data_IF_001895453454
#
_entry.id   IF_001895453454
#
_cell.length_a   1.000
_cell.length_b   1.000
_cell.length_c   1.000
_cell.angle_alpha   90.00
_cell.angle_beta   90.00
_cell.angle_gamma   90.00
#
_symmetry.space_group_name_H-M   'P 1'
#
loop_
_entity.id
_entity.type
_entity.pdbx_description
1 polymer ?
#
# COMPACT_ATOMS: atom_id res chain seq x y z
N UNK A 1 8.82 -14.38 2.13
CA UNK A 1 8.45 -13.84 3.73
C UNK A 1 6.96 -13.50 3.67
N UNK A 2 6.59 -13.33 1.86
CA UNK A 2 4.69 -11.96 1.68
C UNK A 2 4.04 -13.89 1.78
N UNK A 3 4.55 -14.49 1.22
CA UNK A 3 3.53 -15.96 1.09
C UNK A 3 3.76 -16.99 2.42
N UNK A 4 4.84 -17.10 3.10
CA UNK A 4 5.14 -17.59 4.78
C UNK A 4 4.47 -17.01 5.25
N UNK A 5 4.25 -15.54 5.57
CA UNK A 5 3.37 -14.72 6.25
C UNK A 5 1.80 -14.75 6.33
N UNK A 6 1.38 -15.30 4.71
CA UNK A 6 0.32 -15.76 4.48
C UNK A 6 -0.51 -16.89 5.17
N UNK A 7 0.54 -18.00 4.75
CA UNK A 7 0.18 -18.92 4.76
C UNK A 7 -0.10 -19.41 6.38
N UNK A 8 0.73 -18.99 7.28
CA UNK A 8 0.95 -19.06 8.44
C UNK A 8 -0.60 -18.64 9.21
N UNK A 9 -0.86 -17.45 8.75
CA UNK A 9 -2.61 -17.36 8.90
C UNK A 9 -3.29 -16.74 8.25
N UNK A 10 -4.08 -17.33 6.80
CA UNK A 10 -4.75 -17.02 6.09
C UNK A 10 -5.76 -16.41 5.94
N UNK A 11 -6.40 -16.18 7.20
CA UNK A 11 -7.67 -15.88 7.54
C UNK A 11 -7.33 -14.06 8.08
N UNK A 12 -5.81 -13.97 8.74
CA UNK A 12 -5.54 -12.12 9.27
C UNK A 12 -4.81 -11.77 8.57
N UNK A 13 -3.96 -12.48 7.73
CA UNK A 13 -3.13 -12.31 7.07
C UNK A 13 -3.07 -11.67 5.38
N UNK A 14 -4.28 -12.12 4.57
CA UNK A 14 -4.89 -12.09 3.54
C UNK A 14 -5.14 -10.90 2.70
N UNK A 15 -5.68 -9.86 4.44
CA UNK A 15 -6.16 -8.64 3.39
C UNK A 15 -5.76 -7.10 4.16
N UNK A 16 -5.47 -5.83 3.47
CA UNK A 16 -4.96 -5.11 4.09
C UNK A 16 -3.35 -4.88 3.40
N UNK A 17 -3.76 -6.34 1.75
CA UNK A 17 -1.98 -5.87 1.08
C UNK A 17 -2.48 -4.82 0.27
N UNK A 18 -1.05 -3.89 -0.18
CA UNK A 18 -1.18 -2.88 -0.54
C UNK A 18 -1.94 -2.68 -2.35
N UNK A 19 -2.96 -1.63 -2.14
CA UNK A 19 -3.68 -1.58 -3.69
C UNK A 19 -3.04 -2.15 -4.87
N UNK A 20 -1.61 -1.36 -4.90
CA UNK A 20 -1.04 -0.87 -6.54
C UNK A 20 0.42 -1.68 -6.25
N UNK A 21 0.85 -2.35 -7.40
CA UNK A 21 2.45 -2.02 -7.34
C UNK A 21 2.89 -1.83 -9.01
N UNK A 22 3.89 -0.88 -8.76
CA UNK A 22 4.80 -0.47 -9.89
C UNK A 22 6.04 -1.20 -10.15
N UNK A 23 6.01 -1.44 -11.38
CA UNK A 23 7.08 -1.27 -12.14
C UNK A 23 7.55 -0.85 -13.10
N UNK A 24 9.15 -0.99 -13.23
CA UNK A 24 9.80 -0.06 -13.42
C UNK A 24 11.14 -0.69 -14.13
N UNK A 25 11.52 -0.83 -15.12
CA UNK A 25 13.00 -1.70 -15.29
C UNK A 25 12.85 -3.04 -14.91
N UNK A 26 14.24 -3.34 -13.83
CA UNK A 26 13.93 -4.34 -12.79
C UNK A 26 14.31 -4.15 -11.79
N UNK A 27 13.24 -3.06 -11.26
CA UNK A 27 12.71 -2.69 -10.25
C UNK A 27 11.40 -2.52 -9.97
N UNK A 28 10.85 -2.88 -9.02
CA UNK A 28 9.68 -2.72 -8.19
C UNK A 28 9.18 -1.85 -6.82
N UNK A 29 7.93 -1.56 -7.13
CA UNK A 29 7.15 -0.72 -5.70
C UNK A 29 6.05 -0.87 -4.95
N UNK A 30 5.46 -1.43 -4.06
CA UNK A 30 4.15 -1.25 -3.22
C UNK A 30 3.80 -0.37 -3.21
N UNK A 31 2.69 0.30 -3.44
CA UNK A 31 1.56 1.60 -3.29
C UNK A 31 0.38 0.94 -2.70
N UNK A 32 0.13 1.79 -1.40
CA UNK A 32 -1.11 2.03 -1.07
C UNK A 32 -2.03 3.37 -0.94
N UNK A 33 -2.84 3.27 -1.86
CA UNK A 33 -3.16 4.82 -1.95
C UNK A 33 -4.12 5.40 -0.63
N UNK A 34 -4.35 6.78 -1.18
CA UNK A 34 -4.90 7.08 0.33
C UNK A 34 -5.84 8.21 -0.74
N UNK A 35 -6.89 8.45 -0.35
CA UNK A 35 -7.82 9.76 -0.56
C UNK A 35 -8.58 10.90 0.85
N UNK A 36 -8.54 11.50 0.05
CA UNK A 36 -9.01 12.77 1.09
C UNK A 36 -9.71 12.45 2.59
N UNK A 37 -9.68 12.44 3.47
CA UNK A 37 -10.33 11.46 4.80
C UNK A 37 -9.96 10.26 4.84
N UNK A 38 -9.05 9.36 4.10
CA UNK A 38 -9.15 8.04 4.12
C UNK A 38 -7.54 7.61 5.64
N UNK A 39 -7.67 6.89 6.49
CA UNK A 39 -6.75 6.48 7.08
C UNK A 39 -6.13 5.23 6.69
N UNK A 40 -4.77 5.04 6.95
CA UNK A 40 -4.46 3.19 7.12
C UNK A 40 -5.46 2.89 8.67
N UNK A 41 -5.49 1.39 7.89
CA UNK A 41 -5.95 0.49 8.43
C UNK A 41 -5.41 -0.32 9.13
N UNK A 42 -5.66 -0.79 10.12
CA UNK A 42 -4.35 -1.52 11.03
C UNK A 42 -3.90 -2.92 10.33
N UNK A 43 -4.70 -3.23 9.59
CA UNK A 43 -4.11 -4.93 8.94
C UNK A 43 -3.03 -4.00 7.45
N UNK A 44 -3.32 -2.93 6.96
CA UNK A 44 -2.52 -2.29 6.40
C UNK A 44 -1.43 -1.61 6.85
N UNK A 45 -1.30 -1.36 8.01
CA UNK A 45 0.09 -0.67 9.18
C UNK A 45 0.79 -2.13 8.94
N UNK A 46 0.36 -3.02 9.65
CA UNK A 46 1.30 -4.64 9.64
C UNK A 46 1.62 -5.10 8.77
N UNK A 47 1.20 -4.93 7.51
CA UNK A 47 1.86 -5.17 5.99
C UNK A 47 3.35 -4.48 5.63
N UNK A 48 2.70 -2.89 6.00
CA UNK A 48 4.01 -1.90 5.81
C UNK A 48 5.29 -2.09 6.71
N UNK A 49 4.69 -2.78 8.25
CA UNK A 49 5.83 -2.94 8.98
C UNK A 49 6.22 -3.99 8.77
N UNK A 50 5.89 -5.13 7.76
CA UNK A 50 6.50 -6.11 7.48
C UNK A 50 7.61 -5.73 5.82
N UNK A 51 7.12 -4.97 5.74
CA UNK A 51 7.93 -5.06 4.08
C UNK A 51 9.18 -4.18 4.51
N UNK A 52 8.92 -3.10 5.45
CA UNK A 52 10.19 -1.85 6.29
C UNK A 52 10.88 -3.11 6.86
N UNK A 53 10.48 -4.14 7.74
CA UNK A 53 11.70 -5.04 8.46
C UNK A 53 12.74 -5.69 7.71
N UNK A 54 11.81 -6.11 6.47
CA UNK A 54 12.44 -7.18 4.84
C UNK A 54 12.75 -6.66 3.94
N UNK A 55 13.32 -5.21 3.66
CA UNK A 55 13.64 -4.25 2.85
C UNK A 55 12.68 -4.23 2.00
N UNK A 56 11.31 -4.49 1.57
CA UNK A 56 10.30 -4.55 0.45
C UNK A 56 10.30 -3.11 0.50
N UNK A 57 10.21 -2.91 -1.04
CA UNK A 57 10.34 -1.27 -1.08
C UNK A 57 8.46 -1.39 -1.42
N UNK A 58 7.92 -0.10 0.35
CA UNK A 58 6.64 0.22 0.01
C UNK A 58 6.65 1.45 0.07
N UNK A 59 5.59 2.46 -0.04
CA UNK A 59 5.10 3.58 -0.06
C UNK A 59 3.63 4.03 0.48
N UNK A 60 3.09 4.84 0.47
CA UNK A 60 1.46 5.17 0.71
C UNK A 60 1.55 6.69 0.00
N UNK A 61 1.11 6.47 -0.80
CA UNK A 61 0.38 7.68 -1.95
C UNK A 61 -0.88 8.82 -1.60
N UNK A 62 -0.98 9.73 -1.03
CA UNK A 62 -1.74 10.57 -0.78
C UNK A 62 -2.43 10.87 -2.27
N UNK A 63 -3.41 11.30 -2.47
CA UNK A 63 -4.00 11.67 -3.33
C UNK A 63 -5.26 13.23 -3.24
N UNK A 64 -4.90 13.91 -3.78
CA UNK A 64 -6.17 14.71 -3.63
C UNK A 64 -7.00 15.08 -5.27
N UNK A 65 -8.00 15.67 -4.73
CA UNK A 65 -8.81 16.05 -5.91
C UNK A 65 -7.95 17.41 -7.21
N UNK A 66 -7.78 17.38 -7.57
CA UNK A 66 -7.69 18.54 -8.50
C UNK A 66 -8.80 19.27 -8.93
N UNK A 67 -8.85 20.86 -8.00
CA UNK A 67 -10.14 21.49 -8.32
C UNK A 67 -9.76 22.21 -9.35
N UNK A 68 -10.82 22.12 -10.53
CA UNK A 68 -11.24 22.62 -11.64
C UNK A 68 -11.18 24.25 -11.69
N UNK A 69 -9.55 24.66 -12.40
CA UNK A 69 -10.27 26.19 -12.20
C UNK A 69 -11.34 26.85 -12.87
N UNK A 70 -12.43 27.21 -12.21
CA UNK A 70 -13.08 28.11 -13.00
C UNK A 70 -13.13 28.66 -13.49
N UNK A 71 -13.54 28.30 -14.95
CA UNK A 71 -13.39 29.25 -16.46
C UNK A 71 -14.28 29.91 -16.56
N UNK A 72 -14.51 31.08 -15.93
CA UNK A 72 -15.20 32.54 -15.91
C UNK A 72 -15.69 32.56 -17.62
#
# INVERSE_FOLDING_TARGET
MIFSRILFDPKHNRSGFPDLILFQDDTYQWVEVKGPGDTLQRNQLRWLQVFDQHDIPALVAFVTWEQQADID
#
